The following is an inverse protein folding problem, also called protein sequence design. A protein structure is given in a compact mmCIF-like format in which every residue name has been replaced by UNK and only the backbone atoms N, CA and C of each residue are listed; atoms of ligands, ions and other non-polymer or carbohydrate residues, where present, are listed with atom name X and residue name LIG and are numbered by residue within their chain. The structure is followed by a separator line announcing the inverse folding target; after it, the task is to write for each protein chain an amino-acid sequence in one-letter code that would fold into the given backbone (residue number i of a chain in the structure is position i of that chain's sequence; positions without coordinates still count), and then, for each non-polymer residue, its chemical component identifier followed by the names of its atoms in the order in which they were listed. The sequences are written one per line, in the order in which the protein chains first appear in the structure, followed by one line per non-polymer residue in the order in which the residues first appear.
data_IF_706562610176
#
_entry.id   IF_706562610176
#
_cell.length_a   1.000
_cell.length_b   1.000
_cell.length_c   1.000
_cell.angle_alpha   90.00
_cell.angle_beta   90.00
_cell.angle_gamma   90.00
#
_symmetry.space_group_name_H-M   'P 1'
#
loop_
_entity.id
_entity.type
_entity.pdbx_description
1 polymer ?
#
# COMPACT_ATOMS: atom_id res chain seq x y z
N UNK A 1 33.00 -76.12 -5.32
CA UNK A 1 33.63 -74.57 -5.62
C UNK A 1 33.03 -73.61 -6.06
N UNK A 2 31.70 -73.31 -5.55
CA UNK A 2 30.62 -71.82 -5.87
C UNK A 2 31.20 -70.17 -5.45
N UNK A 3 31.11 -70.05 -7.37
CA UNK A 3 31.35 -68.40 -7.46
C UNK A 3 30.23 -67.76 -6.99
N UNK A 4 30.35 -66.84 -6.11
CA UNK A 4 28.88 -65.78 -5.96
C UNK A 4 29.16 -64.64 -6.70
N UNK A 5 27.74 -64.90 -7.57
CA UNK A 5 27.99 -63.50 -8.50
C UNK A 5 26.75 -62.53 -7.73
N UNK A 6 27.53 -61.53 -7.41
CA UNK A 6 26.96 -60.25 -6.82
C UNK A 6 26.53 -59.44 -7.84
N UNK A 7 24.57 -59.55 -7.66
CA UNK A 7 24.18 -58.28 -8.50
C UNK A 7 24.13 -56.89 -7.67
N UNK A 8 24.42 -55.84 -8.28
CA UNK A 8 25.16 -54.58 -8.03
C UNK A 8 23.72 -53.93 -9.00
N UNK A 9 22.01 -54.09 -7.50
CA UNK A 9 21.17 -53.41 -8.23
C UNK A 9 21.29 -52.05 -7.93
N UNK A 10 21.80 -51.03 -8.95
CA UNK A 10 21.51 -49.51 -9.05
C UNK A 10 20.14 -48.77 -9.19
N UNK A 11 19.79 -48.02 -7.35
CA UNK A 11 18.86 -47.49 -7.04
C UNK A 11 18.99 -46.59 -8.37
N UNK A 12 18.04 -46.30 -9.09
CA UNK A 12 17.83 -44.75 -9.81
C UNK A 12 17.25 -43.85 -9.12
N UNK A 13 17.23 -43.21 -8.15
CA UNK A 13 16.92 -41.94 -7.77
C UNK A 13 15.61 -41.38 -8.34
N UNK A 14 14.84 -41.63 -9.39
CA UNK A 14 14.06 -40.33 -9.69
C UNK A 14 13.93 -39.33 -8.69
N UNK A 15 14.29 -38.30 -9.24
CA UNK A 15 14.35 -37.09 -7.65
C UNK A 15 12.72 -36.68 -9.15
N UNK A 16 11.64 -36.56 -8.80
CA UNK A 16 10.40 -36.12 -9.09
C UNK A 16 10.41 -35.02 -8.43
N UNK A 17 10.85 -33.78 -8.99
CA UNK A 17 10.71 -32.23 -8.87
C UNK A 17 9.04 -31.81 -9.03
N UNK A 18 8.49 -32.71 -8.19
CA UNK A 18 6.78 -32.01 -8.09
C UNK A 18 6.85 -30.52 -7.58
N UNK A 19 7.13 -29.41 -8.47
CA UNK A 19 6.87 -27.86 -8.09
C UNK A 19 5.16 -28.07 -7.49
N UNK A 20 5.68 -28.22 -6.41
CA UNK A 20 4.69 -27.38 -5.56
C UNK A 20 4.60 -25.26 -5.58
N UNK A 21 3.92 -25.37 -6.59
CA UNK A 21 3.48 -24.03 -7.04
C UNK A 21 2.76 -23.88 -5.43
N UNK A 22 3.03 -23.52 -4.18
CA UNK A 22 2.75 -22.90 -3.07
C UNK A 22 1.44 -21.98 -3.56
N UNK A 23 -0.06 -22.44 -4.14
CA UNK A 23 -1.17 -21.29 -3.72
C UNK A 23 -0.91 -21.14 -2.88
N UNK A 24 -0.67 -19.82 -2.31
CA UNK A 24 -0.64 -19.16 -0.76
C UNK A 24 -2.39 -19.59 -0.25
N UNK A 25 -2.48 -19.77 0.55
CA UNK A 25 -3.70 -20.38 0.94
C UNK A 25 -4.55 -18.70 1.61
N UNK A 26 -5.12 -18.18 0.30
CA UNK A 26 -6.13 -17.54 0.69
C UNK A 26 -6.37 -17.83 2.04
N UNK A 27 -6.04 -17.00 3.32
CA UNK A 27 -6.90 -17.49 4.49
C UNK A 27 -8.07 -16.84 4.76
N UNK A 28 -8.86 -18.29 4.99
CA UNK A 28 -10.39 -17.74 5.12
C UNK A 28 -10.52 -17.16 6.53
N UNK A 29 -9.90 -16.86 7.21
CA UNK A 29 -9.55 -15.93 8.46
C UNK A 29 -9.58 -14.03 8.42
N UNK A 30 -10.03 -13.74 9.06
CA UNK A 30 -9.64 -12.29 9.09
C UNK A 30 -9.36 -11.84 10.31
N UNK A 31 -8.94 -10.52 11.26
CA UNK A 31 -9.00 -10.24 12.41
C UNK A 31 -9.64 -9.09 12.41
N UNK A 32 -10.58 -8.75 13.42
CA UNK A 32 -11.12 -7.75 14.02
C UNK A 32 -10.12 -6.93 15.10
N UNK A 33 -10.19 -5.35 14.90
CA UNK A 33 -9.12 -4.78 15.74
C UNK A 33 -10.11 -4.34 16.56
N UNK A 34 -9.51 -3.97 17.69
CA UNK A 34 -10.56 -3.46 18.64
C UNK A 34 -9.68 -2.71 20.01
N UNK A 35 -10.26 -1.55 20.94
CA UNK A 35 -9.47 -1.05 21.71
C UNK A 35 -9.22 -1.77 23.16
N UNK A 36 -8.42 -2.13 23.53
CA UNK A 36 -8.02 -3.44 25.30
C UNK A 36 -9.12 -1.70 26.15
N UNK A 37 -9.68 -2.83 26.78
CA UNK A 37 -9.96 -2.59 28.14
C UNK A 37 -9.22 -1.07 28.63
N UNK A 38 -8.24 -0.85 28.86
CA UNK A 38 -7.85 0.52 28.79
C UNK A 38 -8.17 1.96 27.97
N UNK A 39 -7.91 1.19 26.52
CA UNK A 39 -8.51 2.46 25.64
C UNK A 39 -7.26 3.13 25.02
N UNK A 40 -6.10 2.31 25.44
CA UNK A 40 -4.70 2.67 25.32
C UNK A 40 -3.62 2.10 24.15
N UNK A 41 -4.26 0.72 23.75
CA UNK A 41 -3.47 -0.17 22.83
C UNK A 41 -4.53 -1.04 21.51
N UNK A 42 -4.16 -1.31 20.57
CA UNK A 42 -5.19 -2.47 19.49
C UNK A 42 -4.80 -3.58 20.07
N UNK A 43 -5.96 -4.30 20.40
CA UNK A 43 -6.25 -5.76 19.94
C UNK A 43 -6.90 -6.56 19.10
N UNK A 44 -6.71 -8.13 18.89
CA UNK A 44 -7.37 -8.45 17.60
C UNK A 44 -8.09 -9.67 17.92
N UNK A 45 -9.09 -10.25 16.76
CA UNK A 45 -9.63 -11.27 17.58
C UNK A 45 -10.37 -11.85 16.02
N UNK A 46 -9.55 -13.01 15.98
CA UNK A 46 -9.38 -13.81 14.59
C UNK A 46 -11.36 -14.25 14.67
N UNK A 47 -11.93 -13.96 13.08
CA UNK A 47 -12.91 -14.33 12.63
C UNK A 47 -12.94 -15.27 11.48
N UNK A 48 -13.94 -16.20 10.65
CA UNK A 48 -13.88 -16.22 9.44
C UNK A 48 -14.04 -15.13 8.38
N UNK A 49 -13.54 -15.31 7.65
CA UNK A 49 -13.47 -14.26 6.52
C UNK A 49 -15.17 -13.55 6.19
N UNK A 50 -15.67 -12.41 6.38
CA UNK A 50 -16.67 -11.78 6.08
C UNK A 50 -17.01 -10.82 5.12
N UNK A 51 -18.13 -10.38 4.42
CA UNK A 51 -18.42 -8.91 3.80
C UNK A 51 -18.41 -7.74 4.89
N UNK A 52 -18.38 -6.75 4.04
CA UNK A 52 -18.76 -5.82 4.69
C UNK A 52 -20.03 -5.57 5.61
N UNK A 53 -20.77 -5.61 5.85
CA UNK A 53 -21.84 -5.71 6.62
C UNK A 53 -21.59 -7.13 7.71
N UNK A 54 -21.34 -8.35 7.92
CA UNK A 54 -20.57 -8.85 8.60
C UNK A 54 -19.89 -8.21 9.40
N UNK A 55 -18.55 -7.75 8.87
CA UNK A 55 -17.45 -7.19 9.64
C UNK A 55 -18.23 -5.77 10.80
N UNK A 56 -19.15 -5.43 10.17
CA UNK A 56 -19.54 -3.73 10.80
C UNK A 56 -20.73 -4.56 12.18
N UNK A 57 -21.43 -5.65 11.74
CA UNK A 57 -21.84 -6.06 13.03
C UNK A 57 -21.13 -6.70 13.69
N UNK A 58 -19.76 -7.62 13.90
CA UNK A 58 -18.97 -7.55 15.00
C UNK A 58 -18.28 -6.64 15.37
N UNK A 59 -17.37 -5.17 14.57
CA UNK A 59 -17.71 -4.10 15.12
C UNK A 59 -18.40 -3.15 16.19
N UNK A 60 -19.69 -4.02 15.96
CA UNK A 60 -20.59 -3.23 16.86
C UNK A 60 -20.67 -4.16 18.59
N UNK A 61 -20.66 -5.52 17.74
CA UNK A 61 -20.85 -6.78 19.02
C UNK A 61 -19.60 -6.49 19.79
N UNK A 62 -18.03 -6.11 19.70
CA UNK A 62 -16.89 -5.53 20.24
C UNK A 62 -16.70 -4.31 20.82
N UNK A 63 -17.72 -3.08 20.23
CA UNK A 63 -17.59 -1.96 21.09
C UNK A 63 -16.30 -1.55 20.39
N UNK A 64 -16.06 -1.99 19.36
CA UNK A 64 -14.72 -0.94 18.56
C UNK A 64 -15.16 0.27 18.38
N UNK A 65 -16.47 0.66 18.28
CA UNK A 65 -16.72 2.49 18.41
C UNK A 65 -17.05 2.41 19.68
N UNK A 66 -16.52 4.21 20.35
CA UNK A 66 -17.24 4.29 21.39
C UNK A 66 -18.37 4.48 21.51
N UNK A 67 -19.26 5.06 22.52
CA UNK A 67 -20.79 4.58 23.12
C UNK A 67 -21.12 6.06 21.77
N UNK A 68 -22.26 5.97 21.46
CA UNK A 68 -22.87 6.56 20.65
C UNK A 68 -22.07 7.00 19.28
N UNK A 69 -20.92 6.96 18.91
CA UNK A 69 -20.16 7.08 17.92
C UNK A 69 -20.75 5.67 16.77
N UNK A 70 -21.34 5.94 15.78
CA UNK A 70 -21.64 4.89 14.69
C UNK A 70 -21.95 5.23 13.07
N UNK A 71 -21.24 3.94 12.67
CA UNK A 71 -21.15 4.16 11.13
C UNK A 71 -22.74 4.22 10.68
N UNK A 72 -23.36 5.04 9.73
CA UNK A 72 -24.52 5.16 9.49
C UNK A 72 -24.65 4.28 7.90
N UNK A 73 -23.69 4.64 7.24
CA UNK A 73 -23.70 4.13 5.85
C UNK A 73 -22.58 3.93 5.68
N UNK A 74 -22.53 3.29 4.20
CA UNK A 74 -21.03 2.73 3.51
C UNK A 74 -21.27 2.94 2.06
N UNK A 75 -20.02 2.92 1.24
CA UNK A 75 -19.97 2.92 0.24
C UNK A 75 -18.76 2.32 -0.41
N UNK A 76 -18.79 1.06 -1.37
CA UNK A 76 -17.39 0.59 -1.60
C UNK A 76 -17.17 1.10 -3.20
N UNK A 77 -16.53 1.49 -3.30
CA UNK A 77 -16.62 2.28 -5.32
C UNK A 77 -14.42 2.02 -5.58
N UNK A 78 -14.34 1.31 -6.33
CA UNK A 78 -13.31 0.59 -6.66
C UNK A 78 -12.99 -0.19 -5.96
N UNK A 79 -11.63 0.40 -5.41
CA UNK A 79 -10.35 -0.47 -4.05
C UNK A 79 -10.61 0.48 -2.85
N UNK A 80 -11.72 1.09 -2.90
CA UNK A 80 -12.18 2.60 -1.93
C UNK A 80 -13.24 1.94 -1.00
N UNK A 81 -13.22 1.95 0.58
CA UNK A 81 -14.77 1.59 1.52
C UNK A 81 -14.81 3.37 2.09
N UNK A 82 -15.66 3.89 1.88
CA UNK A 82 -15.81 5.16 2.21
C UNK A 82 -17.15 4.49 3.82
N UNK A 83 -16.73 5.19 4.64
CA UNK A 83 -17.35 4.49 6.16
C UNK A 83 -17.90 6.84 6.19
N UNK A 84 -19.34 6.44 6.30
CA UNK A 84 -19.90 7.68 7.03
C UNK A 84 -20.58 7.61 8.23
N UNK A 85 -19.65 8.75 9.47
CA UNK A 85 -20.14 8.42 10.84
C UNK A 85 -20.79 9.63 11.23
N UNK A 86 -21.70 9.06 12.32
CA UNK A 86 -22.47 10.37 12.66
C UNK A 86 -21.62 11.60 13.57
N UNK A 87 -21.93 12.45 13.99
CA UNK A 87 -21.15 13.53 14.43
C UNK A 87 -20.69 13.55 15.64
N UNK A 88 -21.06 12.40 16.86
CA UNK A 88 -20.47 11.88 17.97
C UNK A 88 -18.86 11.41 17.44
N UNK A 89 -18.80 11.47 16.57
CA UNK A 89 -17.35 10.74 16.18
C UNK A 89 -16.11 12.24 16.16
N UNK A 90 -16.99 13.18 15.95
CA UNK A 90 -15.62 14.26 16.54
C UNK A 90 -15.28 14.96 17.79
N UNK A 91 -16.72 13.88 18.65
CA UNK A 91 -16.40 14.24 20.28
C UNK A 91 -15.42 12.94 20.66
N UNK A 92 -14.74 12.21 20.16
CA UNK A 92 -13.45 11.51 20.99
C UNK A 92 -12.26 12.71 20.99
N UNK A 93 -11.78 12.32 21.96
CA UNK A 93 -10.68 12.54 22.52
C UNK A 93 -9.06 11.91 21.59
N UNK A 94 -8.50 12.62 21.13
CA UNK A 94 -7.48 12.56 20.19
C UNK A 94 -6.52 11.04 19.75
N UNK A 95 -6.56 10.58 21.12
CA UNK A 95 -5.79 9.70 21.37
C UNK A 95 -6.70 8.29 21.12
N UNK A 96 -8.07 8.36 21.90
CA UNK A 96 -8.96 7.74 21.47
C UNK A 96 -9.49 7.77 19.69
N UNK A 97 -9.75 8.59 19.60
CA UNK A 97 -9.62 9.38 17.78
C UNK A 97 -8.66 8.15 16.81
N UNK A 98 -7.42 8.87 16.86
CA UNK A 98 -6.33 7.68 16.29
C UNK A 98 -6.35 6.79 16.41
N UNK A 99 -6.70 5.81 17.53
CA UNK A 99 -6.48 4.45 18.21
C UNK A 99 -8.38 3.82 17.02
N UNK A 100 -9.08 4.14 17.16
CA UNK A 100 -10.46 3.81 16.38
C UNK A 100 -10.12 3.99 15.11
N UNK A 101 -9.97 4.52 14.39
CA UNK A 101 -9.63 4.91 13.02
C UNK A 101 -8.06 3.65 12.70
N UNK A 102 -7.28 3.41 13.50
CA UNK A 102 -6.36 2.82 12.98
C UNK A 102 -7.41 0.97 13.35
N UNK A 103 -7.89 0.84 13.72
CA UNK A 103 -8.81 -0.22 14.43
C UNK A 103 -9.59 -0.39 12.97
N UNK A 104 -10.69 0.63 12.72
CA UNK A 104 -11.14 0.45 11.76
C UNK A 104 -10.85 0.52 10.67
N UNK A 105 -9.29 0.58 10.14
CA UNK A 105 -8.70 0.54 8.52
C UNK A 105 -8.22 -0.66 8.95
N UNK A 106 -7.51 -1.30 9.82
CA UNK A 106 -6.59 -2.06 10.04
C UNK A 106 -7.95 -3.72 9.57
N UNK A 107 -8.83 -3.03 9.90
CA UNK A 107 -10.30 -4.59 9.94
C UNK A 107 -10.85 -4.49 9.07
N UNK A 108 -10.67 -3.32 8.16
CA UNK A 108 -11.83 -3.02 6.83
C UNK A 108 -10.84 -3.39 5.68
N UNK A 109 -9.27 -3.34 5.13
CA UNK A 109 -8.69 -3.49 4.53
C UNK A 109 -8.10 -4.53 4.44
N UNK A 110 -8.49 -5.89 5.19
CA UNK A 110 -8.67 -7.11 5.03
C UNK A 110 -9.53 -7.70 4.29
N UNK A 111 -10.66 -6.95 3.47
CA UNK A 111 -11.47 -7.17 2.78
C UNK A 111 -11.42 -7.10 1.59
N UNK A 112 -11.61 -8.25 0.40
CA UNK A 112 -11.44 -8.45 -0.74
C UNK A 112 -11.97 -7.13 -1.18
N UNK A 113 -11.12 -5.98 -2.68
CA UNK A 113 -11.45 -4.84 -2.91
C UNK A 113 -11.09 -3.90 -2.06
N UNK A 114 -10.91 -3.76 -1.18
CA UNK A 114 -10.34 -2.87 0.09
C UNK A 114 -9.01 -2.38 -0.18
N UNK A 115 -8.73 -1.40 -0.46
CA UNK A 115 -7.16 -1.03 -0.68
C UNK A 115 -6.94 0.06 0.25
N UNK A 116 -8.06 1.09 0.52
CA UNK A 116 -8.53 2.17 0.99
C UNK A 116 -9.65 2.29 1.74
N UNK A 117 -9.74 3.16 2.91
CA UNK A 117 -10.76 3.48 3.65
C UNK A 117 -10.94 4.87 3.72
N UNK A 118 -11.84 5.54 3.87
CA UNK A 118 -12.18 6.89 3.47
C UNK A 118 -13.40 7.42 5.13
N UNK A 119 -12.70 8.35 6.09
CA UNK A 119 -14.11 8.48 6.51
C UNK A 119 -14.46 9.55 6.46
N UNK A 120 -15.90 10.19 6.36
CA UNK A 120 -16.77 11.39 6.33
C UNK A 120 -17.92 10.72 7.60
N UNK A 121 -17.60 12.67 8.22
CA UNK A 121 -18.93 12.81 9.16
C UNK A 121 -19.66 13.46 8.88
N UNK A 122 -20.63 13.28 9.05
CA UNK A 122 -22.13 13.51 8.12
C UNK A 122 -21.84 13.11 6.81
N UNK A 123 -21.74 14.49 6.15
CA UNK A 123 -21.66 14.34 4.32
C UNK A 123 -20.35 15.18 3.89
N UNK A 124 -19.51 15.64 5.13
CA UNK A 124 -18.04 16.48 4.86
C UNK A 124 -17.00 15.23 5.51
N UNK A 125 -15.55 15.41 4.82
CA UNK A 125 -14.66 14.67 4.75
C UNK A 125 -14.20 14.93 6.30
N UNK A 126 -13.28 13.33 6.67
CA UNK A 126 -12.66 13.60 8.10
C UNK A 126 -11.70 14.47 7.75
N UNK A 127 -11.34 15.46 8.54
CA UNK A 127 -10.18 16.79 8.48
C UNK A 127 -9.56 15.96 9.69
N UNK A 128 -8.05 16.59 9.75
CA UNK A 128 -7.07 16.52 10.97
C UNK A 128 -6.81 17.40 11.80
N UNK A 129 -6.33 17.83 12.98
CA UNK A 129 -6.38 18.93 13.76
C UNK A 129 -6.05 19.87 13.23
N UNK A 130 -5.50 20.31 11.65
CA UNK A 130 -4.98 21.21 11.29
C UNK A 130 -5.87 21.37 9.78
N UNK A 131 -6.98 20.65 10.04
CA UNK A 131 -8.01 21.35 9.28
C UNK A 131 -7.46 20.50 7.75
N UNK A 132 -7.08 19.76 7.55
CA UNK A 132 -6.68 19.04 5.88
C UNK A 132 -7.44 17.67 6.30
N UNK A 133 -8.15 17.30 5.06
CA UNK A 133 -8.53 16.24 4.74
C UNK A 133 -7.69 15.07 4.86
N UNK A 134 -8.17 14.20 5.94
CA UNK A 134 -7.48 13.02 6.18
C UNK A 134 -7.16 11.88 4.96
N UNK A 135 -8.25 12.06 4.13
CA UNK A 135 -8.38 11.60 2.80
C UNK A 135 -8.59 9.94 2.75
N UNK A 136 -7.49 8.95 1.74
CA UNK A 136 -7.41 8.03 1.84
C UNK A 136 -6.49 7.21 2.80
N UNK A 137 -6.76 6.00 3.10
CA UNK A 137 -6.17 5.59 4.36
C UNK A 137 -5.73 4.36 4.33
N UNK A 138 -4.84 3.76 4.28
CA UNK A 138 -4.34 2.29 4.29
C UNK A 138 -3.87 1.79 5.68
N UNK A 139 -4.05 0.50 5.78
CA UNK A 139 -3.15 -0.29 6.94
C UNK A 139 -1.55 0.16 7.26
N UNK A 140 -0.82 0.78 6.08
CA UNK A 140 0.77 1.48 6.43
C UNK A 140 0.80 2.76 7.40
N UNK A 141 -0.94 3.85 7.09
CA UNK A 141 -0.71 4.86 7.90
C UNK A 141 -0.29 4.47 9.42
N UNK A 142 -0.87 3.08 9.73
CA UNK A 142 -0.89 2.82 11.44
C UNK A 142 0.23 1.81 11.22
N UNK A 143 1.09 2.00 11.17
CA UNK A 143 2.09 0.90 11.75
C UNK A 143 2.53 1.05 13.24
N UNK A 144 2.10 -0.15 13.46
CA UNK A 144 2.38 -0.68 15.06
C UNK A 144 4.29 -0.72 15.51
N UNK A 145 4.16 0.56 16.02
CA UNK A 145 5.62 0.50 16.92
C UNK A 145 5.77 -0.13 18.05
N UNK A 146 6.21 -1.69 18.01
CA UNK A 146 6.46 -2.83 18.46
C UNK A 146 7.88 -2.28 19.42
N UNK A 147 7.75 -1.40 19.84
CA UNK A 147 8.85 -1.03 21.50
C UNK A 147 9.95 -0.24 21.11
N UNK A 148 9.77 0.85 19.65
CA UNK A 148 10.78 1.65 19.22
C UNK A 148 9.52 3.09 19.52
N UNK A 149 10.38 4.20 20.52
CA UNK A 149 9.67 5.43 20.70
C UNK A 149 9.38 6.01 19.93
N UNK A 150 7.35 6.65 19.87
CA UNK A 150 6.55 7.57 19.26
C UNK A 150 8.10 8.78 18.71
N UNK A 151 7.63 8.91 17.57
CA UNK A 151 9.10 9.65 16.77
C UNK A 151 10.75 9.64 16.34
N UNK A 152 10.89 8.10 16.34
CA UNK A 152 12.48 7.93 16.18
C UNK A 152 12.50 8.05 14.50
N UNK A 153 13.57 8.27 14.41
CA UNK A 153 13.95 8.75 12.87
C UNK A 153 14.77 7.75 12.33
N UNK A 154 14.78 7.31 11.61
CA UNK A 154 15.61 6.13 10.54
C UNK A 154 16.76 7.17 9.35
N UNK A 155 17.42 6.46 9.10
CA UNK A 155 18.16 6.83 7.79
C UNK A 155 18.00 5.87 6.80
N UNK A 156 18.24 5.94 5.56
CA UNK A 156 18.11 5.05 4.37
C UNK A 156 18.49 5.09 3.26
N UNK A 157 19.08 4.68 2.53
CA UNK A 157 19.73 4.67 0.87
C UNK A 157 18.24 3.89 -0.25
N UNK A 158 18.16 5.20 -1.13
CA UNK A 158 17.60 5.15 -1.91
C UNK A 158 18.01 4.36 -3.32
N UNK A 159 17.02 3.50 -4.15
CA UNK A 159 17.94 3.67 -5.83
C UNK A 159 16.78 4.19 -5.98
N UNK A 160 16.47 5.07 -7.07
CA UNK A 160 15.49 5.60 -7.50
C UNK A 160 15.32 5.98 -9.02
N UNK A 161 14.55 5.99 -10.15
CA UNK A 161 14.69 6.16 -11.29
C UNK A 161 14.00 7.70 -11.52
N UNK A 162 14.61 8.19 -12.23
CA UNK A 162 14.35 9.20 -13.29
C UNK A 162 14.21 9.50 -14.54
N UNK A 163 13.44 10.09 -15.63
CA UNK A 163 13.64 10.09 -16.57
C UNK A 163 15.18 10.79 -17.07
N UNK A 164 16.00 10.69 -17.98
CA UNK A 164 16.95 10.92 -18.36
C UNK A 164 17.19 12.37 -19.31
N UNK A 165 17.66 13.34 -19.88
CA UNK A 165 18.11 14.44 -19.77
C UNK A 165 17.16 14.42 -21.83
N UNK A 166 16.88 13.46 -22.30
CA UNK A 166 16.12 13.30 -23.13
C UNK A 166 14.37 12.60 -23.24
N UNK A 167 14.45 12.33 -21.91
CA UNK A 167 13.05 12.37 -21.56
C UNK A 167 12.40 11.22 -22.26
N UNK A 168 13.62 9.68 -22.84
CA UNK A 168 13.23 8.55 -22.78
C UNK A 168 13.56 6.96 -22.53
N UNK A 169 14.49 7.23 -21.49
CA UNK A 169 15.27 6.53 -20.82
C UNK A 169 14.63 6.97 -19.32
N UNK A 170 14.75 5.48 -18.63
CA UNK A 170 15.52 5.80 -17.19
C UNK A 170 16.63 5.66 -16.76
N UNK A 171 17.04 7.11 -15.66
CA UNK A 171 18.58 6.84 -15.13
C UNK A 171 18.23 6.45 -13.45
N UNK A 172 19.12 5.38 -13.32
CA UNK A 172 19.31 5.08 -11.65
C UNK A 172 19.97 6.22 -11.26
N UNK A 173 19.49 6.86 -9.89
CA UNK A 173 19.92 7.83 -9.22
C UNK A 173 19.95 7.45 -7.71
N UNK A 174 21.06 7.06 -7.01
CA UNK A 174 20.81 7.43 -5.67
C UNK A 174 20.50 8.31 -4.76
N UNK A 175 20.22 8.20 -3.66
CA UNK A 175 19.54 9.16 -2.54
C UNK A 175 19.96 8.83 -1.37
N UNK A 176 21.10 9.46 -0.48
CA UNK A 176 21.64 8.49 0.22
C UNK A 176 21.58 9.48 1.92
N UNK A 177 21.50 8.50 2.77
CA UNK A 177 21.50 8.93 4.19
C UNK A 177 20.04 10.36 3.98
N UNK A 178 18.90 9.27 3.72
CA UNK A 178 17.26 9.87 3.89
C UNK A 178 16.77 9.83 4.93
N UNK A 179 16.63 11.17 5.94
CA UNK A 179 15.98 10.76 7.07
C UNK A 179 14.89 10.72 7.20
N UNK A 180 13.80 10.07 7.95
CA UNK A 180 12.47 9.55 7.33
C UNK A 180 11.79 9.36 8.68
N UNK A 181 10.31 9.54 9.13
CA UNK A 181 10.27 8.82 10.04
C UNK A 181 9.85 7.23 10.25
N UNK A 182 10.79 6.73 11.28
CA UNK A 182 10.59 5.28 11.47
C UNK A 182 8.83 4.42 11.50
N UNK A 183 7.90 5.39 11.09
CA UNK A 183 6.49 4.75 11.00
C UNK A 183 6.08 4.64 9.27
N UNK A 184 6.78 5.63 8.23
CA UNK A 184 6.96 5.33 6.95
C UNK A 184 6.89 4.28 6.52
N UNK A 185 6.62 3.75 5.63
CA UNK A 185 6.39 2.76 5.22
C UNK A 185 7.51 3.29 3.92
N UNK A 186 8.52 2.07 3.35
CA UNK A 186 9.37 2.34 2.22
C UNK A 186 8.83 2.36 0.88
N UNK A 187 7.71 2.19 0.44
CA UNK A 187 6.80 2.23 -0.51
C UNK A 187 6.70 3.55 -0.66
N UNK A 188 5.58 4.19 0.58
CA UNK A 188 5.67 5.70 0.90
C UNK A 188 7.01 6.47 0.34
N UNK A 189 7.87 6.27 1.33
CA UNK A 189 8.70 7.28 1.27
C UNK A 189 9.42 7.33 -0.09
N UNK A 190 9.32 6.05 -0.82
CA UNK A 190 10.08 6.08 -2.41
C UNK A 190 8.98 7.26 -2.78
N UNK A 191 7.92 6.85 -3.33
CA UNK A 191 7.16 8.17 -4.00
C UNK A 191 7.15 9.03 -3.63
N UNK A 192 7.22 9.46 -2.25
CA UNK A 192 7.45 10.81 -1.72
C UNK A 192 9.57 11.65 -2.42
N UNK A 193 10.15 10.76 -2.49
CA UNK A 193 10.95 10.86 -2.82
C UNK A 193 11.01 11.01 -4.23
N UNK A 194 10.34 10.69 -5.29
CA UNK A 194 9.79 10.61 -6.42
C UNK A 194 9.13 12.21 -6.61
N UNK A 195 8.78 12.63 -5.95
CA UNK A 195 7.59 13.34 -5.61
C UNK A 195 8.44 15.18 -5.48
N UNK A 196 9.70 14.65 -4.95
CA UNK A 196 10.54 15.86 -4.53
C UNK A 196 11.40 15.93 -5.75
N UNK A 197 11.34 14.92 -6.94
CA UNK A 197 12.13 14.74 -7.82
C UNK A 197 14.14 14.89 -7.48
N UNK A 198 14.34 14.65 -8.80
CA UNK A 198 16.11 14.29 -8.91
C UNK A 198 16.61 15.14 -8.05
N UNK A 199 17.14 16.49 -8.67
CA UNK A 199 18.19 17.68 -8.16
C UNK A 199 19.54 17.07 -8.91
N UNK A 200 19.09 15.63 -9.07
CA UNK A 200 20.61 15.47 -10.32
C UNK A 200 20.84 15.52 -11.75
N UNK A 201 21.81 16.40 -11.78
CA UNK A 201 22.43 16.95 -13.37
C UNK A 201 22.09 15.53 -14.54
N UNK A 202 21.73 15.84 -15.29
CA UNK A 202 20.99 15.17 -16.56
C UNK A 202 20.36 14.01 -16.53
N UNK A 203 19.01 14.40 -15.63
CA UNK A 203 18.17 13.33 -15.23
C UNK A 203 16.79 14.58 -15.29
N UNK A 204 15.66 14.45 -15.44
CA UNK A 204 14.24 14.93 -15.24
C UNK A 204 12.93 14.27 -14.72
N UNK A 205 12.52 15.05 -13.36
CA UNK A 205 11.56 15.00 -12.45
C UNK A 205 10.66 14.15 -13.49
N UNK A 206 9.88 12.97 -13.13
CA UNK A 206 8.66 12.32 -13.47
C UNK A 206 7.62 12.63 -12.93
N UNK A 207 7.17 12.51 -12.05
CA UNK A 207 5.60 13.17 -11.17
C UNK A 207 5.75 15.07 -11.07
N UNK A 208 4.99 15.29 -12.04
CA UNK A 208 4.16 16.60 -11.52
C UNK A 208 4.32 17.45 -10.30
N UNK A 209 4.58 18.50 -10.04
CA UNK A 209 4.23 19.07 -8.79
C UNK A 209 3.38 19.21 -8.27
N UNK A 210 2.06 19.73 -8.98
CA UNK A 210 1.06 19.63 -8.61
C UNK A 210 0.16 18.14 -8.98
N UNK A 211 0.37 17.38 -8.60
CA UNK A 211 0.19 16.06 -8.69
C UNK A 211 0.27 16.14 -6.83
N UNK A 212 -0.64 15.28 -6.05
CA UNK A 212 -0.61 14.47 -5.36
C UNK A 212 -0.90 13.09 -4.56
N UNK A 213 0.10 12.78 -3.81
CA UNK A 213 -0.13 11.29 -3.46
C UNK A 213 -1.30 10.90 -2.19
N UNK A 214 -2.47 10.19 -2.81
CA UNK A 214 -3.98 10.00 -2.01
C UNK A 214 -3.19 8.82 -1.31
N UNK A 215 -2.64 7.70 -1.42
CA UNK A 215 -2.57 6.85 -0.43
C UNK A 215 -1.34 5.64 -1.08
N UNK A 216 -0.66 5.28 -0.11
CA UNK A 216 0.36 3.78 -0.62
C UNK A 216 0.10 2.94 0.14
N UNK A 217 -0.64 1.58 -0.46
CA UNK A 217 -0.53 0.49 0.40
C UNK A 217 -0.13 -0.92 0.05
N UNK A 218 0.04 -1.85 0.41
CA UNK A 218 0.91 -3.22 -0.47
C UNK A 218 -0.04 -4.44 0.16
N UNK A 219 -0.63 -4.95 -0.95
CA UNK A 219 -1.36 -6.59 -0.71
C UNK A 219 -0.66 -7.26 -1.60
N UNK A 220 -0.49 -8.90 -1.14
CA UNK A 220 -0.46 -9.96 -2.10
C UNK A 220 1.01 -9.47 -2.73
N UNK A 221 1.62 -8.79 -2.09
CA UNK A 221 3.43 -8.41 -3.04
C UNK A 221 2.88 -7.52 -4.32
N UNK A 222 1.95 -6.88 -4.17
CA UNK A 222 1.65 -5.59 -5.25
C UNK A 222 1.24 -4.48 -4.62
N UNK A 223 2.02 -3.04 -4.67
CA UNK A 223 2.04 -2.24 -4.29
C UNK A 223 0.94 -1.55 -4.80
N UNK A 224 0.30 -0.84 -3.96
CA UNK A 224 -0.88 -0.10 -5.10
C UNK A 224 -0.13 1.72 -4.81
N UNK A 225 -0.10 2.43 -5.67
CA UNK A 225 -0.34 3.84 -5.25
C UNK A 225 -1.22 4.74 -6.12
N UNK A 226 -1.50 5.84 -5.35
CA UNK A 226 -2.83 6.13 -6.01
C UNK A 226 -1.99 7.52 -5.65
N UNK A 227 -2.50 8.10 -6.79
CA UNK A 227 -2.31 9.97 -6.79
C UNK A 227 -3.40 10.69 -7.62
N UNK A 228 -3.55 11.51 -7.34
CA UNK A 228 -5.14 12.83 -7.61
C UNK A 228 -5.10 12.81 -9.17
N UNK A 229 -5.61 13.12 -10.13
CA UNK A 229 -5.98 13.75 -11.73
C UNK A 229 -5.08 14.20 -12.04
N UNK A 230 -4.09 14.92 -11.48
CA UNK A 230 -3.39 16.35 -11.58
C UNK A 230 -1.95 15.73 -12.09
N UNK A 231 -1.90 14.08 -11.66
CA UNK A 231 -0.86 13.07 -11.98
C UNK A 231 -0.81 12.87 -13.84
N UNK A 232 -1.70 12.61 -14.01
CA UNK A 232 -2.45 12.43 -15.21
C UNK A 232 -2.09 13.70 -16.72
N UNK A 233 -3.19 14.46 -15.39
CA UNK A 233 -3.46 16.20 -16.98
C UNK A 233 -2.09 17.10 -16.68
N UNK A 234 -1.44 17.13 -15.78
CA UNK A 234 0.12 18.10 -15.61
C UNK A 234 0.60 17.20 -15.93
N UNK A 235 1.09 16.04 -16.87
CA UNK A 235 2.37 15.31 -16.91
C UNK A 235 3.04 16.16 -17.96
N UNK A 236 4.16 15.96 -16.99
CA UNK A 236 5.74 16.44 -18.33
C UNK A 236 5.58 16.04 -19.72
N UNK A 237 6.40 16.36 -20.55
CA UNK A 237 6.24 15.96 -22.01
C UNK A 237 7.41 15.45 -22.09
N UNK A 238 7.61 13.85 -20.90
CA UNK A 238 8.21 12.49 -21.26
C UNK A 238 7.31 11.35 -21.94
N UNK A 239 8.21 10.60 -22.60
CA UNK A 239 7.54 9.29 -22.82
C UNK A 239 6.68 8.89 -21.69
N UNK A 240 5.70 8.41 -21.94
CA UNK A 240 5.12 8.18 -21.06
C UNK A 240 5.35 6.67 -20.34
N UNK A 241 5.37 5.92 -20.70
CA UNK A 241 6.17 4.41 -20.01
C UNK A 241 7.39 4.70 -19.50
N UNK A 242 7.95 5.92 -19.82
CA UNK A 242 9.31 6.55 -18.68
C UNK A 242 8.54 6.65 -17.35
N UNK A 243 7.55 7.53 -17.52
CA UNK A 243 6.89 8.50 -16.15
C UNK A 243 6.43 7.15 -15.20
N UNK A 244 5.41 6.28 -16.04
CA UNK A 244 5.09 4.95 -15.69
C UNK A 244 6.19 3.97 -15.12
N UNK A 245 7.11 3.82 -15.35
CA UNK A 245 8.22 2.79 -15.13
C UNK A 245 9.22 3.79 -14.19
N UNK A 246 9.47 4.72 -14.06
CA UNK A 246 10.00 5.50 -13.03
C UNK A 246 9.87 4.89 -11.46
N UNK A 247 8.15 5.00 -11.59
CA UNK A 247 7.59 4.93 -9.78
C UNK A 247 8.07 3.48 -9.96
N UNK A 248 6.91 2.20 -11.36
CA UNK A 248 7.41 0.94 -10.74
C UNK A 248 8.99 0.16 -10.58
N UNK A 249 9.62 1.06 -11.45
CA UNK A 249 11.27 0.33 -10.63
C UNK A 249 11.53 0.98 -9.65
N UNK A 250 11.32 2.25 -9.01
CA UNK A 250 12.15 3.16 -8.28
C UNK A 250 11.33 1.98 -6.77
N UNK A 251 9.94 1.91 -6.80
CA UNK A 251 9.36 1.08 -5.56
C UNK A 251 9.56 -0.50 -5.66
N UNK A 252 9.94 -1.25 -6.49
CA UNK A 252 10.07 -2.74 -6.43
C UNK A 252 11.78 -2.72 -6.48
N UNK A 253 12.72 -1.50 -6.84
CA UNK A 253 14.14 -1.68 -5.98
C UNK A 253 14.20 -1.31 -4.43
N UNK A 254 13.47 -0.91 -3.82
CA UNK A 254 13.97 -0.18 -2.54
C UNK A 254 12.63 -1.24 -1.65
N UNK A 255 11.61 -1.94 -2.12
CA UNK A 255 10.58 -2.55 -1.38
C UNK A 255 10.24 -4.13 -1.86
N UNK A 256 9.79 -5.06 -0.54
CA UNK A 256 9.76 -6.47 -0.49
C UNK A 256 8.34 -6.28 -1.58
N UNK A 257 8.50 -6.01 -3.18
CA UNK A 257 6.75 -6.18 -3.30
C UNK A 257 7.41 -6.82 -5.15
N UNK A 258 6.56 -7.39 -5.57
CA UNK A 258 7.15 -7.50 -7.16
C UNK A 258 6.70 -7.13 -8.75
N UNK A 259 5.00 -5.98 -8.03
CA UNK A 259 4.27 -5.46 -8.73
C UNK A 259 4.16 -4.10 -8.12
N UNK A 260 3.57 -3.49 -9.02
CA UNK A 260 2.85 -1.89 -8.68
C UNK A 260 1.91 -1.61 -9.56
N UNK A 261 0.51 -1.89 -8.77
CA UNK A 261 -0.79 -0.74 -9.60
C UNK A 261 -0.66 0.48 -8.96
N UNK A 262 -0.90 1.20 -10.28
CA UNK A 262 -1.04 2.98 -10.03
C UNK A 262 -2.20 3.11 -10.42
N UNK A 263 -2.76 3.96 -9.43
CA UNK A 263 -4.18 4.03 -9.13
C UNK A 263 -4.25 5.84 -9.73
N UNK A 264 -5.38 6.34 -10.60
CA UNK A 264 -5.74 8.08 -10.57
C UNK A 264 -6.84 7.98 -9.71
N UNK A 265 -7.05 8.54 -8.68
CA UNK A 265 -8.16 8.99 -8.19
C UNK A 265 -8.96 7.71 -7.48
N UNK A 266 -8.33 6.36 -6.98
CA UNK A 266 -8.58 5.26 -6.75
C UNK A 266 -8.66 4.51 -8.08
N UNK A 267 -9.00 5.01 -9.49
CA UNK A 267 -9.26 4.14 -10.52
C UNK A 267 -8.32 3.43 -11.26
N UNK A 268 -8.04 2.21 -11.19
CA UNK A 268 -7.40 1.07 -12.04
C UNK A 268 -6.99 0.88 -13.27
N UNK A 269 -8.68 1.48 -13.84
CA UNK A 269 -9.19 1.15 -15.23
C UNK A 269 -9.08 2.39 -16.44
N UNK A 270 -7.21 2.92 -16.21
CA UNK A 270 -7.09 4.55 -16.84
C UNK A 270 -6.00 3.87 -17.87
N UNK A 271 -5.95 4.71 -19.04
CA UNK A 271 -5.02 4.36 -19.78
C UNK A 271 -3.66 5.78 -19.61
N UNK A 272 -2.93 6.01 -19.35
CA UNK A 272 -2.29 7.00 -19.31
C UNK A 272 -1.94 7.83 -20.44
N UNK A 273 -2.06 8.79 -20.61
CA UNK A 273 -1.82 9.74 -21.90
C UNK A 273 -2.23 8.62 -23.16
N UNK A 274 -3.09 7.88 -23.43
CA UNK A 274 -3.96 6.94 -24.59
C UNK A 274 -2.35 5.49 -24.17
N UNK A 275 -1.79 5.81 -23.84
CA UNK A 275 -0.19 4.73 -24.42
C UNK A 275 -0.12 3.36 -22.99
N UNK A 276 0.23 3.95 -21.84
CA UNK A 276 0.11 3.05 -20.57
C UNK A 276 -1.19 2.82 -20.70
N UNK A 277 -1.27 1.16 -20.09
CA UNK A 277 -2.54 0.55 -19.71
C UNK A 277 -2.54 0.71 -18.24
N UNK A 278 -3.15 1.30 -17.30
CA UNK A 278 -2.65 0.94 -15.90
C UNK A 278 -3.61 -0.56 -15.25
N UNK A 279 -5.22 -0.57 -15.92
CA UNK A 279 -5.85 -1.90 -15.43
C UNK A 279 -5.35 -2.68 -14.61
N UNK A 280 -4.06 -3.15 -15.04
CA UNK A 280 -3.17 -4.03 -14.03
C UNK A 280 -2.05 -3.96 -13.91
N UNK A 281 -1.62 -4.44 -12.37
CA UNK A 281 -0.39 -4.37 -11.63
C UNK A 281 0.79 -4.53 -12.47
N UNK A 282 1.87 -3.71 -12.76
CA UNK A 282 2.84 -3.28 -14.16
C UNK A 282 3.87 -4.20 -13.19
N UNK A 283 4.90 -5.05 -13.69
CA UNK A 283 6.10 -5.48 -13.68
C UNK A 283 7.31 -4.29 -13.51
N UNK A 284 8.73 -5.37 -13.55
CA UNK A 284 10.20 -4.23 -13.64
C UNK A 284 9.99 -4.00 -15.06
N UNK A 285 10.14 -3.33 -15.44
CA UNK A 285 10.15 -2.57 -17.02
C UNK A 285 12.15 -2.24 -17.57
N UNK A 286 12.89 -3.72 -17.96
CA UNK A 286 14.34 -3.61 -17.80
C UNK A 286 14.25 -2.46 -19.20
N UNK A 287 13.90 -2.72 -20.02
CA UNK A 287 14.10 -2.33 -21.40
C UNK A 287 14.34 -0.97 -21.70
N UNK A 288 13.41 -0.32 -20.78
CA UNK A 288 13.73 1.41 -19.94
C UNK A 288 14.96 2.08 -19.59
N UNK A 289 15.58 1.11 -19.12
CA UNK A 289 16.77 1.27 -18.00
C UNK A 289 18.24 1.33 -18.92
N UNK A 290 18.60 2.70 -18.61
CA UNK A 290 20.10 3.09 -19.39
C UNK A 290 21.30 2.31 -18.83
N UNK A 291 21.66 1.73 -19.68
CA UNK A 291 23.12 0.88 -19.12
C UNK A 291 23.96 2.23 -18.83
#
# INVERSE_FOLDING_TARGET
MKRKMLLLLGFILIILCVGCGAKEKQSNEMYIYYLNADGNALVQETYPLMDVDGVLEKMKAHTVLPKGVEIEKYKLERLQLILYFNEEYLKMNKSTEVLVRAAVVQTMSQLSKVEFVTFYVGNEPLKDNDGNVVGLMSTQDFVQNTGSSIGSYQTTDLKLYFADKDGKQLKETRKTNIRYNANTAIEKLVVEQLMKGTGASGSQSVIPKTAKLLGVSVKDSVCYVNFDSKFATDSYDLNPEVTIYAIVNSVIANANVTKVQILIDGASDVVYKNIVDLSKPLEWGIDLVKE
#
